data_IF_528741794139
#
_entry.id   IF_528741794139
#
_cell.length_a   1.000
_cell.length_b   1.000
_cell.length_c   1.000
_cell.angle_alpha   90.00
_cell.angle_beta   90.00
_cell.angle_gamma   90.00
#
_symmetry.space_group_name_H-M   'P 1'
#
loop_
_entity.id
_entity.type
_entity.pdbx_description
1 polymer ?
#
# COMPACT_ATOMS: atom_id res chain seq x y z
N UNK A 1 -18.41 -24.52 -2.40
CA UNK A 1 -18.51 -22.81 -2.45
C UNK A 1 -16.94 -23.46 -3.54
N UNK A 2 -16.87 -22.99 -4.55
CA UNK A 2 -15.57 -22.82 -5.42
C UNK A 2 -14.68 -21.93 -4.91
N UNK A 3 -13.44 -22.07 -4.41
CA UNK A 3 -12.68 -20.58 -4.10
C UNK A 3 -12.79 -19.89 -5.81
N UNK A 4 -13.08 -18.91 -5.83
CA UNK A 4 -13.26 -17.68 -7.14
C UNK A 4 -11.58 -17.71 -6.86
N UNK A 5 -10.71 -17.32 -7.82
CA UNK A 5 -9.75 -16.63 -7.75
C UNK A 5 -9.77 -15.32 -8.07
N UNK A 6 -9.06 -14.48 -6.87
CA UNK A 6 -9.41 -13.08 -7.16
C UNK A 6 -8.07 -12.53 -7.12
N UNK A 7 -7.97 -11.29 -8.23
CA UNK A 7 -6.82 -10.56 -9.09
C UNK A 7 -6.86 -9.10 -8.54
N UNK A 8 -5.57 -8.62 -7.74
CA UNK A 8 -5.37 -7.36 -7.96
C UNK A 8 -4.74 -6.90 -8.99
N UNK A 9 -5.09 -5.20 -9.63
CA UNK A 9 -4.56 -4.58 -10.58
C UNK A 9 -3.92 -3.67 -10.25
N UNK A 10 -2.70 -3.37 -11.20
CA UNK A 10 -1.74 -1.82 -10.86
C UNK A 10 -2.79 -1.15 -11.06
N UNK A 11 -2.46 -0.21 -10.40
CA UNK A 11 -3.23 1.34 -10.76
C UNK A 11 -1.64 2.00 -11.10
N UNK A 12 -1.63 2.55 -12.64
CA UNK A 12 -0.63 3.71 -13.00
C UNK A 12 -0.83 5.08 -13.20
N UNK A 13 -1.96 5.57 -12.78
CA UNK A 13 -2.67 6.68 -12.98
C UNK A 13 -3.57 6.63 -14.16
N UNK A 14 -4.14 5.73 -14.35
CA UNK A 14 -5.23 5.69 -15.59
C UNK A 14 -6.51 5.38 -14.93
N UNK A 15 -7.15 6.40 -14.39
CA UNK A 15 -8.58 6.20 -13.88
C UNK A 15 -9.65 5.97 -14.96
N UNK A 16 -9.24 5.72 -16.51
CA UNK A 16 -10.08 5.44 -17.32
C UNK A 16 -9.69 3.68 -16.86
N UNK A 17 -8.85 3.02 -16.72
CA UNK A 17 -8.80 1.53 -16.10
C UNK A 17 -9.03 1.11 -15.19
N UNK A 18 -9.42 1.92 -13.90
CA UNK A 18 -10.12 1.35 -13.29
C UNK A 18 -11.78 1.50 -13.60
N UNK A 19 -12.20 2.50 -13.98
CA UNK A 19 -13.95 2.45 -14.85
C UNK A 19 -14.06 1.62 -15.53
N UNK A 20 -13.14 1.30 -16.23
CA UNK A 20 -13.25 -0.16 -16.99
C UNK A 20 -13.02 -1.60 -16.57
N UNK A 21 -12.00 -1.17 -15.62
CA UNK A 21 -12.06 -2.76 -15.27
C UNK A 21 -12.68 -2.95 -13.77
N UNK A 22 -13.80 -1.82 -13.64
CA UNK A 22 -14.99 -2.31 -12.46
C UNK A 22 -15.56 -3.06 -12.41
N UNK A 23 -15.96 -3.25 -14.18
CA UNK A 23 -17.27 -4.14 -14.35
C UNK A 23 -16.55 -5.72 -14.58
N UNK A 24 -15.38 -5.67 -14.22
CA UNK A 24 -14.69 -7.01 -13.99
C UNK A 24 -14.84 -7.85 -12.84
N UNK A 25 -15.51 -8.82 -12.12
CA UNK A 25 -15.45 -9.38 -11.13
C UNK A 25 -15.04 -9.64 -10.07
N UNK A 26 -13.94 -10.60 -11.53
CA UNK A 26 -12.36 -10.93 -10.52
C UNK A 26 -11.25 -9.98 -9.82
N UNK A 27 -11.73 -8.95 -10.45
CA UNK A 27 -10.82 -7.80 -9.62
C UNK A 27 -11.25 -7.43 -8.42
N UNK A 28 -10.40 -7.76 -7.06
CA UNK A 28 -10.64 -7.47 -5.94
C UNK A 28 -10.24 -6.23 -5.11
N UNK A 29 -9.02 -5.96 -5.73
CA UNK A 29 -8.37 -4.85 -5.05
C UNK A 29 -7.12 -4.10 -6.33
N UNK A 30 -7.29 -2.91 -6.19
CA UNK A 30 -6.41 -1.86 -6.51
C UNK A 30 -5.00 -1.87 -5.97
N UNK A 31 -4.22 -1.83 -6.62
CA UNK A 31 -2.64 -1.32 -5.54
C UNK A 31 -1.55 0.08 -6.79
N UNK A 32 -1.38 0.71 -5.87
CA UNK A 32 -0.95 1.49 -6.24
C UNK A 32 -0.26 2.36 -5.42
N UNK A 33 0.88 3.40 -5.82
CA UNK A 33 1.49 4.49 -5.19
C UNK A 33 1.35 5.86 -5.57
N UNK A 34 1.79 7.05 -4.68
CA UNK A 34 2.22 8.27 -5.60
C UNK A 34 3.12 9.03 -5.54
N UNK A 35 3.44 8.95 -6.56
CA UNK A 35 5.22 9.61 -7.03
C UNK A 35 5.95 10.48 -6.04
N UNK A 36 5.02 11.35 -5.02
CA UNK A 36 5.66 11.58 -3.85
C UNK A 36 5.24 10.87 -2.55
N UNK A 37 5.66 9.48 -2.96
CA UNK A 37 6.29 8.58 -1.30
C UNK A 37 7.13 8.87 -0.51
N UNK A 38 6.96 9.67 0.67
CA UNK A 38 8.31 10.13 1.72
C UNK A 38 8.97 8.82 1.75
N UNK A 39 8.05 7.81 1.94
CA UNK A 39 8.80 6.37 2.43
C UNK A 39 9.19 5.62 0.74
N UNK A 40 8.99 6.12 -0.06
CA UNK A 40 9.46 5.66 -1.86
C UNK A 40 8.74 3.88 -1.52
N UNK A 41 8.58 3.36 -3.30
CA UNK A 41 7.83 1.99 -3.42
C UNK A 41 9.42 1.32 -3.14
N UNK A 42 8.97 0.34 -3.85
CA UNK A 42 10.21 -1.04 -4.35
C UNK A 42 10.24 -0.78 -5.51
N UNK A 43 9.58 0.40 -6.40
CA UNK A 43 10.28 0.86 -7.89
C UNK A 43 11.01 1.65 -8.21
N UNK A 44 12.11 1.89 -9.28
CA UNK A 44 12.61 3.28 -9.49
C UNK A 44 11.57 4.28 -9.63
N UNK A 45 11.28 5.79 -9.04
CA UNK A 45 10.59 7.01 -9.51
C UNK A 45 10.59 6.70 -11.27
N UNK A 46 11.42 6.89 -11.95
CA UNK A 46 11.78 6.58 -13.35
C UNK A 46 10.21 5.26 -14.31
N UNK A 47 10.26 4.91 -12.94
CA UNK A 47 8.99 4.03 -13.83
C UNK A 47 7.81 3.54 -12.92
N UNK A 48 7.88 4.91 -12.26
CA UNK A 48 6.56 5.37 -11.70
C UNK A 48 5.87 6.03 -12.46
N UNK A 49 4.18 5.93 -12.46
CA UNK A 49 3.24 7.09 -13.05
C UNK A 49 3.37 8.21 -12.17
N UNK A 50 3.40 9.40 -12.86
CA UNK A 50 3.34 10.63 -11.91
C UNK A 50 1.98 10.78 -11.10
N UNK A 51 1.47 10.14 -10.52
CA UNK A 51 0.21 10.17 -9.83
C UNK A 51 0.73 10.86 -8.70
N UNK A 52 -0.20 11.71 -8.07
CA UNK A 52 -0.15 12.47 -7.04
C UNK A 52 -1.24 12.08 -5.90
N UNK A 53 -1.23 13.17 -4.60
CA UNK A 53 -2.49 12.23 -3.73
C UNK A 53 -3.83 12.66 -4.07
N UNK A 54 -4.24 13.34 -4.77
CA UNK A 54 -5.39 13.48 -5.40
C UNK A 54 -5.74 12.15 -6.35
N UNK A 55 -4.96 12.02 -7.02
CA UNK A 55 -5.39 11.06 -8.16
C UNK A 55 -5.53 9.88 -6.92
N UNK A 56 -4.63 9.28 -6.22
CA UNK A 56 -4.85 8.08 -5.39
C UNK A 56 -6.09 8.09 -4.84
N UNK A 57 -6.72 9.49 -4.21
CA UNK A 57 -8.02 9.62 -3.39
C UNK A 57 -8.90 8.96 -4.46
N UNK A 58 -8.83 9.80 -5.81
CA UNK A 58 -9.94 9.48 -6.84
C UNK A 58 -10.32 8.27 -7.31
N UNK A 59 -9.02 7.30 -7.04
CA UNK A 59 -8.98 5.95 -7.57
C UNK A 59 -9.18 4.94 -6.58
N UNK A 60 -9.27 5.83 -5.00
CA UNK A 60 -10.18 4.63 -3.63
C UNK A 60 -11.34 5.23 -4.28
N UNK A 61 -11.87 6.08 -4.02
CA UNK A 61 -12.98 6.24 -4.31
C UNK A 61 -13.80 5.63 -5.91
N UNK A 62 -13.08 5.70 -6.62
CA UNK A 62 -13.58 4.47 -7.72
C UNK A 62 -13.36 3.22 -7.56
N UNK A 63 -12.49 2.88 -7.07
CA UNK A 63 -12.36 1.01 -6.68
C UNK A 63 -13.77 1.12 -5.57
N UNK A 64 -13.79 1.89 -4.61
CA UNK A 64 -15.01 2.04 -3.28
C UNK A 64 -16.50 1.85 -3.95
N UNK A 65 -16.65 2.89 -5.23
CA UNK A 65 -17.78 2.55 -6.14
C UNK A 65 -18.64 1.89 -6.62
N UNK A 66 -17.31 0.53 -6.72
CA UNK A 66 -17.49 -0.83 -7.51
C UNK A 66 -17.35 -2.03 -6.38
N UNK A 67 -17.70 -1.55 -5.07
CA UNK A 67 -17.00 -2.69 -4.12
C UNK A 67 -15.76 -3.32 -3.97
N UNK A 68 -15.07 -2.30 -4.67
CA UNK A 68 -13.48 -2.86 -4.55
C UNK A 68 -12.91 -2.32 -3.74
N UNK A 69 -11.45 -2.97 -3.18
CA UNK A 69 -10.38 -2.05 -2.15
C UNK A 69 -9.10 -1.41 -3.08
N UNK A 70 -8.28 -0.92 -2.30
CA UNK A 70 -7.18 0.08 -2.85
C UNK A 70 -6.13 -0.37 -1.85
N UNK A 71 -4.89 -0.89 -2.27
CA UNK A 71 -4.25 -1.29 -0.95
C UNK A 71 -2.82 -0.33 -1.88
N UNK A 72 -2.25 0.71 -1.11
CA UNK A 72 -1.14 1.54 -1.26
C UNK A 72 0.13 0.83 -0.78
N UNK A 73 1.31 1.12 -1.97
CA UNK A 73 2.30 0.65 -1.30
C UNK A 73 3.45 1.45 -0.86
N UNK A 74 3.87 0.76 0.09
CA UNK A 74 5.30 1.73 0.71
C UNK A 74 6.22 0.86 1.49
N UNK A 75 6.39 0.46 0.42
CA UNK A 75 7.28 -1.37 0.21
C UNK A 75 8.78 -0.83 -0.12
N UNK A 76 9.41 0.49 0.13
CA UNK A 76 10.84 0.27 -0.01
C UNK A 76 11.26 -0.32 1.01
N UNK A 77 12.09 -1.61 0.64
CA UNK A 77 12.93 -2.47 1.53
C UNK A 77 14.58 -1.88 2.49
N UNK A 78 14.76 -0.54 1.98
CA UNK A 78 15.43 0.18 2.77
C UNK A 78 15.36 2.05 2.64
N UNK A 79 15.30 2.29 3.34
CA UNK A 79 14.56 4.02 3.84
C UNK A 79 16.12 4.70 4.17
N UNK A 80 17.13 4.08 4.01
CA UNK A 80 18.79 4.76 4.75
C UNK A 80 18.61 5.31 5.90
N UNK A 81 18.05 4.19 7.10
CA UNK A 81 17.42 5.21 8.03
C UNK A 81 17.05 6.13 8.57
N UNK A 82 16.02 6.34 7.51
CA UNK A 82 15.29 7.70 7.65
C UNK A 82 13.97 7.54 8.75
N UNK A 83 14.16 6.66 8.91
CA UNK A 83 12.67 5.91 9.91
C UNK A 83 13.13 6.40 11.37
N UNK A 84 14.97 6.40 11.17
CA UNK A 84 15.22 6.79 13.17
C UNK A 84 15.41 8.18 13.07
N UNK A 85 14.89 8.79 11.80
CA UNK A 85 15.36 10.55 12.33
C UNK A 85 13.80 10.74 12.31
N UNK A 86 13.63 12.21 13.50
CA UNK A 86 12.25 12.95 14.29
C UNK A 86 12.02 13.41 13.14
N UNK A 87 12.73 14.30 12.35
CA UNK A 87 12.03 15.13 10.81
C UNK A 87 11.39 14.35 9.81
N UNK A 88 11.74 12.95 9.64
CA UNK A 88 11.36 11.99 8.56
C UNK A 88 10.39 11.15 9.10
N UNK A 89 10.16 10.64 10.37
CA UNK A 89 9.71 9.97 11.20
C UNK A 89 8.35 10.39 10.86
N UNK A 90 8.20 11.85 11.14
CA UNK A 90 7.19 13.04 11.33
C UNK A 90 6.73 12.97 10.12
N UNK A 91 7.41 13.11 8.18
CA UNK A 91 6.93 12.74 7.29
C UNK A 91 6.14 11.46 6.74
N UNK A 92 6.62 10.27 8.00
CA UNK A 92 5.96 8.49 7.41
C UNK A 92 4.13 9.00 8.53
N UNK A 93 4.77 9.81 9.29
CA UNK A 93 3.21 9.41 10.29
C UNK A 93 2.40 10.23 9.22
N UNK A 94 2.52 11.84 9.21
CA UNK A 94 2.07 12.06 7.99
C UNK A 94 1.33 11.52 6.62
N UNK A 95 2.35 11.08 6.25
CA UNK A 95 1.91 9.65 5.27
C UNK A 95 0.76 8.81 5.47
N UNK A 96 0.83 7.93 6.59
CA UNK A 96 -0.25 6.85 7.12
C UNK A 96 -1.36 8.02 7.52
N UNK A 97 -1.53 9.22 8.43
CA UNK A 97 -2.57 9.71 8.93
C UNK A 97 -3.35 10.73 7.56
N UNK A 98 -2.77 10.50 6.27
CA UNK A 98 -3.31 11.14 4.65
C UNK A 98 -4.01 9.80 4.21
N UNK A 99 -3.60 8.69 4.16
CA UNK A 99 -3.87 7.04 3.86
C UNK A 99 -5.31 7.05 4.52
N UNK A 100 -5.03 7.00 6.18
CA UNK A 100 -6.30 6.93 6.41
C UNK A 100 -7.56 7.71 6.32
N UNK A 101 -7.21 9.11 6.16
CA UNK A 101 -8.21 10.04 5.39
C UNK A 101 -8.46 9.55 4.44
N UNK A 102 -8.43 9.66 3.32
CA UNK A 102 -8.16 8.60 1.91
C UNK A 102 -8.70 7.61 1.84
N UNK A 103 -9.31 6.85 2.89
CA UNK A 103 -9.81 5.49 3.08
C UNK A 103 -8.74 4.43 2.08
N UNK A 104 -8.07 4.64 2.43
CA UNK A 104 -7.12 3.10 1.84
C UNK A 104 -7.27 1.84 2.81
N UNK A 105 -7.49 0.95 1.54
CA UNK A 105 -7.67 -0.40 2.94
C UNK A 105 -7.06 -0.82 3.28
N UNK A 106 -5.88 -0.93 2.94
CA UNK A 106 -4.82 -1.51 3.05
C UNK A 106 -3.23 -1.32 2.74
N UNK A 107 -2.07 -1.15 3.19
CA UNK A 107 -1.09 -0.90 2.92
C UNK A 107 0.17 -1.97 2.29
N UNK A 108 0.71 -2.24 1.72
CA UNK A 108 1.90 -3.46 1.35
C UNK A 108 3.27 -2.23 2.46
N UNK A 109 3.75 -2.83 2.66
CA UNK A 109 5.12 -2.60 3.77
C UNK A 109 6.02 -3.41 3.59
N UNK A 110 7.18 -3.05 3.64
CA UNK A 110 8.43 -3.88 3.73
C UNK A 110 9.41 -4.30 5.23
N UNK A 111 9.45 -3.18 5.46
CA UNK A 111 10.30 -2.39 6.68
C UNK A 111 9.34 -3.03 7.59
N UNK A 112 10.26 -3.63 9.11
CA UNK A 112 9.11 -4.25 9.93
C UNK A 112 9.05 -2.68 10.92
N UNK A 113 10.02 -1.70 11.04
CA UNK A 113 9.52 -0.52 12.13
C UNK A 113 8.43 -0.26 11.30
N UNK A 114 8.62 0.41 10.47
CA UNK A 114 6.77 0.55 9.50
C UNK A 114 5.81 -0.34 10.01
N UNK A 115 6.08 -1.83 10.05
CA UNK A 115 5.07 -2.76 10.61
C UNK A 115 4.27 -2.35 11.95
N UNK A 116 5.48 -1.98 12.60
CA UNK A 116 5.10 -1.73 13.94
C UNK A 116 4.32 -0.77 14.67
N UNK A 117 5.36 0.64 13.75
CA UNK A 117 4.72 1.77 14.14
C UNK A 117 3.27 2.00 13.21
N UNK A 118 2.55 1.04 11.97
CA UNK A 118 1.62 1.05 11.50
C UNK A 118 0.58 0.66 12.64
N UNK A 119 0.79 -0.55 13.08
CA UNK A 119 -0.06 -1.99 13.93
C UNK A 119 -0.39 -0.93 15.01
N UNK A 120 0.50 -0.03 15.62
CA UNK A 120 0.42 0.56 17.03
C UNK A 120 -0.62 1.63 16.87
N UNK A 121 -0.43 2.44 15.89
CA UNK A 121 -0.95 4.38 15.93
C UNK A 121 -2.42 3.80 14.96
N UNK A 122 -2.34 2.63 13.58
CA UNK A 122 -3.43 2.90 12.80
C UNK A 122 -4.13 1.18 13.43
N UNK A 123 -4.54 0.68 14.37
CA UNK A 123 -4.55 -1.16 14.42
C UNK A 123 -6.02 -0.99 13.05
N UNK A 124 -6.61 0.20 12.82
CA UNK A 124 -7.75 -0.43 11.60
C UNK A 124 -7.20 -0.72 10.46
N UNK A 125 -6.03 -0.04 10.04
CA UNK A 125 -5.35 -0.20 8.97
C UNK A 125 -4.27 -1.65 8.62
N UNK A 126 -5.32 -2.01 7.20
CA UNK A 126 -4.84 -3.46 7.37
C UNK A 126 -3.13 -3.53 6.56
N UNK A 127 -2.37 -5.13 6.87
CA UNK A 127 -1.01 -5.06 6.46
C UNK A 127 -0.87 -6.00 5.70
N UNK A 128 -0.37 -5.58 4.48
CA UNK A 128 0.27 -6.82 3.68
C UNK A 128 1.50 -6.41 3.61
N UNK A 129 2.44 -7.79 3.93
CA UNK A 129 3.98 -7.80 3.44
C UNK A 129 3.90 -7.84 2.46
N UNK A 130 5.15 -6.96 2.41
CA UNK A 130 5.76 -6.96 0.74
C UNK A 130 6.67 -8.15 0.16
N UNK A 131 6.91 -8.58 -0.92
CA UNK A 131 7.91 -9.53 -1.26
C UNK A 131 9.36 -9.50 -1.08
N UNK A 132 9.33 -7.98 -1.01
CA UNK A 132 10.57 -7.16 -1.23
C UNK A 132 11.23 -6.95 0.74
N UNK A 133 10.50 -7.85 1.65
CA UNK A 133 10.45 -7.77 3.48
C UNK A 133 11.22 -9.64 3.05
N UNK A 134 11.65 -10.19 1.86
CA UNK A 134 11.94 -11.60 2.28
C UNK A 134 11.74 -12.82 2.64
N UNK A 135 10.33 -12.79 3.16
CA UNK A 135 9.81 -13.67 3.64
C UNK A 135 9.67 -15.26 2.96
N UNK A 136 10.96 -16.06 3.02
CA UNK A 136 11.11 -17.08 2.69
C UNK A 136 11.12 -18.54 3.35
N UNK A 137 11.24 -18.26 4.70
CA UNK A 137 11.13 -18.90 5.52
C UNK A 137 9.75 -19.37 6.70
N UNK A 138 9.34 -20.16 7.41
CA UNK A 138 8.39 -20.24 8.46
C UNK A 138 8.95 -19.27 9.73
N UNK A 139 10.09 -19.06 9.79
CA UNK A 139 10.74 -18.95 10.87
C UNK A 139 10.53 -17.01 10.45
N UNK A 140 10.60 -16.35 9.47
CA UNK A 140 10.25 -15.21 8.95
C UNK A 140 8.70 -14.80 9.07
N UNK A 141 8.07 -15.93 8.43
CA UNK A 141 6.78 -15.66 8.26
C UNK A 141 5.98 -15.31 9.89
N UNK A 142 6.50 -16.75 10.61
CA UNK A 142 6.43 -16.04 12.43
C UNK A 142 6.66 -14.95 12.91
N UNK A 143 7.94 -14.43 12.65
CA UNK A 143 8.43 -13.15 13.08
C UNK A 143 7.71 -11.89 12.69
N UNK A 144 7.14 -11.87 10.82
CA UNK A 144 6.10 -10.97 10.48
C UNK A 144 5.15 -11.03 11.32
N UNK A 145 4.05 -12.43 11.61
CA UNK A 145 2.95 -12.38 11.77
C UNK A 145 2.63 -11.89 13.53
N UNK A 146 3.94 -12.11 14.32
CA UNK A 146 4.15 -11.95 15.49
C UNK A 146 4.03 -10.00 15.66
N UNK A 147 4.17 -9.34 14.69
CA UNK A 147 4.25 -8.03 14.64
C UNK A 147 2.76 -7.76 14.51
N UNK A 148 1.69 -8.32 14.22
CA UNK A 148 0.33 -8.67 14.04
C UNK A 148 -0.19 -8.50 12.93
#
# INVERSE_FOLDING_TARGET
MGDFMEFSLAFNGDIELIQKANSINLIECYFGTASQNPVGSGRPVSQMANVDRRGIEDAVRLAHSAGKKFNYLVNAACMGNMEYTGKKLNQIIEQFDWLVSAQVDMVTLANPVLIDLCRKRYPNLKISVSSFAMVDSIEAAKFYNSLG
#
